data_IF_286315494910
#
_entry.id   IF_286315494910
#
_cell.length_a   1.000
_cell.length_b   1.000
_cell.length_c   1.000
_cell.angle_alpha   90.00
_cell.angle_beta   90.00
_cell.angle_gamma   90.00
#
_symmetry.space_group_name_H-M   'P 1'
#
loop_
_entity.id
_entity.type
_entity.pdbx_description
1 polymer ?
#
# COMPACT_ATOMS: atom_id res chain seq x y z
N UNK A 1 -18.47 1.84 1.36
CA UNK A 1 -17.11 1.21 0.55
C UNK A 1 -16.33 2.10 1.55
N UNK A 2 -15.47 1.83 1.28
CA UNK A 2 -13.22 1.74 2.53
C UNK A 2 -13.65 2.51 1.85
N UNK A 3 -12.53 3.57 3.02
CA UNK A 3 -12.42 5.18 3.06
C UNK A 3 -10.54 4.53 2.96
N UNK A 4 -9.76 5.34 2.67
CA UNK A 4 -8.37 5.59 2.52
C UNK A 4 -7.80 6.38 3.95
N UNK A 5 -8.90 7.53 4.42
CA UNK A 5 -8.58 8.67 5.48
C UNK A 5 -8.59 7.20 6.81
N UNK A 6 -9.35 6.16 6.56
CA UNK A 6 -9.30 5.43 7.91
C UNK A 6 -8.15 4.26 7.46
N UNK A 7 -7.76 4.22 6.78
CA UNK A 7 -5.82 2.88 5.83
C UNK A 7 -5.20 3.80 6.50
N UNK A 8 -4.93 4.89 5.79
CA UNK A 8 -3.44 5.44 5.62
C UNK A 8 -2.87 5.46 7.17
N UNK A 9 -3.51 5.77 8.56
CA UNK A 9 -3.04 5.72 9.97
C UNK A 9 -2.55 4.63 9.87
N UNK A 10 -2.86 3.03 9.40
CA UNK A 10 -2.25 1.90 9.86
C UNK A 10 -1.07 1.77 9.15
N UNK A 11 -0.72 2.61 7.61
CA UNK A 11 0.27 2.52 7.08
C UNK A 11 1.42 3.37 7.52
N UNK A 12 1.24 4.45 7.74
CA UNK A 12 1.70 5.52 8.19
C UNK A 12 2.49 5.04 9.77
N UNK A 13 2.19 4.21 10.85
CA UNK A 13 2.28 3.58 11.75
C UNK A 13 3.29 2.82 11.74
N UNK A 14 3.23 2.21 10.56
CA UNK A 14 4.39 0.73 9.79
C UNK A 14 5.15 0.87 9.88
N UNK A 15 5.51 2.34 8.87
CA UNK A 15 6.56 2.80 7.79
C UNK A 15 6.91 4.42 8.28
N UNK A 16 7.57 3.99 9.22
CA UNK A 16 8.26 5.73 10.01
C UNK A 16 9.61 5.55 9.92
N UNK A 17 10.40 6.51 9.01
CA UNK A 17 11.39 6.88 9.47
C UNK A 17 12.87 7.01 8.13
N UNK A 18 13.07 7.87 7.94
CA UNK A 18 14.49 7.46 6.89
C UNK A 18 15.36 6.74 6.79
N UNK A 19 15.75 5.87 6.08
CA UNK A 19 16.83 4.45 5.78
C UNK A 19 17.15 4.88 4.52
N UNK A 20 18.73 5.04 4.71
CA UNK A 20 19.36 4.63 3.80
C UNK A 20 20.48 3.97 3.93
N UNK A 21 20.09 2.51 4.15
CA UNK A 21 21.47 1.53 4.09
C UNK A 21 21.94 0.86 2.49
N UNK A 22 23.35 1.17 2.00
CA UNK A 22 23.85 1.03 1.19
C UNK A 22 23.48 -0.34 0.63
N UNK A 23 23.47 -1.66 2.05
CA UNK A 23 22.83 -2.82 1.66
C UNK A 23 21.53 -3.30 1.60
N UNK A 24 20.40 -2.52 2.15
CA UNK A 24 18.94 -2.61 1.70
C UNK A 24 19.08 -2.11 0.53
N UNK A 25 17.97 -3.63 -0.04
CA UNK A 25 17.34 -3.70 -1.80
C UNK A 25 16.65 -2.30 -2.13
N UNK A 26 15.63 -2.04 -0.94
CA UNK A 26 14.91 -0.49 -1.55
C UNK A 26 15.91 1.01 -1.64
N UNK A 27 17.51 0.45 -1.43
CA UNK A 27 18.27 1.97 -1.26
C UNK A 27 17.62 2.80 -0.20
N UNK A 28 17.60 4.09 -0.68
CA UNK A 28 17.39 5.05 0.15
C UNK A 28 15.28 5.15 0.12
N UNK A 29 15.25 5.17 1.41
CA UNK A 29 13.37 5.05 1.73
C UNK A 29 13.00 5.84 2.65
N UNK A 30 11.78 6.67 2.84
CA UNK A 30 11.40 7.22 3.50
C UNK A 30 9.54 7.21 3.64
N UNK A 31 9.52 6.84 4.79
CA UNK A 31 7.86 6.40 4.91
C UNK A 31 7.50 5.39 4.16
N UNK A 32 8.37 4.82 4.31
CA UNK A 32 7.98 3.16 3.21
C UNK A 32 8.11 3.57 1.85
N UNK A 33 8.55 4.29 0.73
CA UNK A 33 8.63 4.73 -0.91
C UNK A 33 10.00 4.58 -0.47
N UNK A 34 10.33 3.87 -1.50
CA UNK A 34 11.48 3.71 -2.14
C UNK A 34 12.05 4.49 -3.15
N UNK A 35 13.37 5.13 -3.07
CA UNK A 35 13.85 5.99 -4.27
C UNK A 35 14.38 4.94 -5.51
N UNK A 36 14.24 3.59 -5.36
CA UNK A 36 13.95 2.32 -6.55
C UNK A 36 12.54 2.46 -7.12
N UNK A 37 11.39 2.99 -6.08
CA UNK A 37 9.74 2.21 -6.93
C UNK A 37 9.82 3.94 -7.46
N UNK A 38 10.83 5.08 -6.69
CA UNK A 38 10.09 6.42 -7.14
C UNK A 38 11.47 6.96 -7.80
N UNK A 39 11.62 6.67 -8.68
CA UNK A 39 13.13 7.43 -9.17
C UNK A 39 13.01 9.24 -9.22
N UNK A 40 12.60 9.56 -9.59
CA UNK A 40 12.05 11.14 -9.65
C UNK A 40 11.41 11.67 -8.29
N UNK A 41 11.34 11.16 -7.23
CA UNK A 41 11.14 11.77 -5.94
C UNK A 41 12.04 11.78 -5.18
N UNK A 42 12.48 12.84 -4.45
CA UNK A 42 13.42 13.35 -3.75
C UNK A 42 13.06 12.89 -2.00
N UNK A 43 13.53 11.54 -2.13
CA UNK A 43 12.98 10.84 -0.93
C UNK A 43 13.52 11.13 0.40
N UNK A 44 14.68 11.91 0.37
CA UNK A 44 15.26 12.28 1.87
C UNK A 44 14.51 13.29 2.28
N UNK A 45 13.77 14.36 1.32
CA UNK A 45 13.11 15.78 2.02
C UNK A 45 11.48 15.43 2.04
N UNK A 46 10.99 14.12 1.50
CA UNK A 46 9.95 13.52 1.33
C UNK A 46 8.96 14.11 2.91
N UNK A 47 8.06 15.11 2.62
CA UNK A 47 7.30 15.71 3.99
C UNK A 47 6.09 14.13 3.93
N UNK A 48 5.26 13.73 5.27
CA UNK A 48 4.43 13.02 5.73
C UNK A 48 2.87 13.46 4.68
N UNK A 49 2.59 14.77 4.54
CA UNK A 49 2.06 15.00 3.54
C UNK A 49 2.00 14.58 2.08
N UNK A 50 2.99 14.21 1.73
CA UNK A 50 3.20 14.09 0.43
C UNK A 50 3.45 12.41 0.21
N UNK A 51 3.93 12.11 0.98
CA UNK A 51 3.53 10.49 1.46
C UNK A 51 2.11 9.68 1.53
N UNK A 52 1.09 10.68 1.98
CA UNK A 52 -0.58 10.88 2.26
C UNK A 52 -0.48 10.43 0.96
N UNK A 53 -0.29 11.49 0.54
CA UNK A 53 -0.75 11.76 -1.56
C UNK A 53 -0.48 10.88 -2.49
N UNK A 54 1.02 10.23 -2.06
CA UNK A 54 1.46 9.27 -3.14
C UNK A 54 0.96 7.78 -2.69
N UNK A 55 0.30 7.50 -1.41
CA UNK A 55 -0.58 6.63 -0.76
C UNK A 55 -2.09 6.57 -1.56
N UNK A 56 -2.63 7.97 -1.65
CA UNK A 56 -4.00 8.42 -1.88
C UNK A 56 -3.98 7.70 -3.37
N UNK A 57 -2.76 8.11 -4.44
CA UNK A 57 -2.96 8.16 -6.06
C UNK A 57 -2.42 7.14 -6.34
N UNK A 58 -1.39 6.44 -6.29
CA UNK A 58 -0.45 5.73 -6.70
C UNK A 58 -0.84 3.43 -6.11
N UNK A 59 -1.57 4.11 -5.39
CA UNK A 59 -1.90 2.59 -4.15
C UNK A 59 -3.12 2.76 -3.89
N UNK A 60 -3.94 3.36 -3.31
CA UNK A 60 -5.53 3.45 -2.93
C UNK A 60 -6.50 3.71 -4.31
N UNK A 61 -6.30 4.95 -5.12
CA UNK A 61 -7.57 5.05 -6.05
C UNK A 61 -6.86 3.99 -7.56
N UNK A 62 -5.59 4.33 -7.40
CA UNK A 62 -4.89 3.20 -8.50
C UNK A 62 -5.31 1.72 -8.63
N UNK A 63 -5.86 1.46 -7.74
CA UNK A 63 -6.03 -0.25 -7.49
C UNK A 63 -7.52 -0.24 -7.03
N UNK A 64 -8.49 0.59 -6.74
CA UNK A 64 -9.56 0.98 -6.49
C UNK A 64 -10.07 -0.15 -4.93
N UNK A 65 -9.22 0.56 -4.27
CA UNK A 65 -9.52 0.08 -2.81
C UNK A 65 -10.86 0.51 -2.17
N UNK A 66 -11.32 1.11 -2.43
CA UNK A 66 -12.51 2.14 -1.97
C UNK A 66 -13.70 1.09 -2.43
N UNK A 67 -13.38 0.17 -3.92
CA UNK A 67 -14.17 -0.58 -4.16
C UNK A 67 -14.53 -2.19 -3.09
N UNK A 68 -13.65 -2.34 -2.26
CA UNK A 68 -13.92 -2.93 -1.14
C UNK A 68 -15.16 -2.89 0.23
N UNK A 69 -15.94 -3.16 0.32
CA UNK A 69 -16.90 -3.11 1.16
C UNK A 69 -16.38 -3.13 2.52
N UNK A 70 -15.68 -3.93 3.10
CA UNK A 70 -15.17 -4.00 4.26
C UNK A 70 -14.09 -3.46 4.60
N UNK A 71 -13.87 -2.19 5.51
CA UNK A 71 -12.58 -1.75 5.75
C UNK A 71 -11.86 -2.15 6.39
N UNK A 72 -11.55 -3.39 6.98
CA UNK A 72 -10.45 -4.07 7.58
C UNK A 72 -10.19 -5.02 6.56
N UNK A 73 -10.44 -5.14 5.61
CA UNK A 73 -10.37 -5.99 4.70
C UNK A 73 -9.57 -5.06 3.68
N UNK A 74 -9.94 -3.82 3.19
CA UNK A 74 -9.51 -2.54 2.51
C UNK A 74 -8.02 -2.46 2.87
N UNK A 75 -7.81 -2.08 4.65
CA UNK A 75 -7.03 -1.68 5.10
C UNK A 75 -5.72 -2.74 4.97
N UNK A 76 -6.17 -3.60 5.23
CA UNK A 76 -5.14 -5.32 5.16
C UNK A 76 -4.69 -5.37 3.61
N UNK A 77 -4.93 -5.62 2.84
CA UNK A 77 -5.01 -5.59 1.51
C UNK A 77 -3.73 -4.49 1.31
N UNK A 78 -4.21 -3.18 1.25
CA UNK A 78 -3.15 -2.37 0.80
C UNK A 78 -2.05 -2.20 1.97
N UNK A 79 -1.78 -2.49 3.17
CA UNK A 79 -0.47 -2.83 3.82
C UNK A 79 0.05 -4.00 3.32
N UNK A 80 -0.62 -4.62 2.73
CA UNK A 80 0.29 -5.68 2.17
C UNK A 80 1.28 -5.56 0.78
N UNK A 81 -0.10 -4.23 -0.09
CA UNK A 81 0.58 -3.83 -1.35
C UNK A 81 1.42 -2.93 -0.90
N UNK A 82 1.90 -2.32 0.23
CA UNK A 82 2.95 -1.36 0.25
C UNK A 82 4.14 -2.24 0.25
N UNK A 83 3.76 -3.56 1.23
CA UNK A 83 4.89 -4.23 1.69
C UNK A 83 5.66 -5.02 0.25
N UNK A 84 4.98 -5.73 0.13
CA UNK A 84 5.06 -6.86 -1.20
C UNK A 84 4.95 -6.31 -2.74
N UNK A 85 4.29 -5.27 -2.87
CA UNK A 85 3.70 -4.88 -4.28
C UNK A 85 2.60 -5.70 -4.02
N UNK A 86 1.39 -4.80 -4.82
CA UNK A 86 -0.07 -5.19 -5.60
C UNK A 86 -0.50 -6.64 -5.98
N UNK A 87 0.36 -7.09 -7.04
CA UNK A 87 0.12 -8.42 -7.19
C UNK A 87 0.11 -9.72 -6.30
N UNK A 88 1.43 -9.61 -5.60
CA UNK A 88 1.62 -10.32 -4.58
C UNK A 88 0.15 -10.29 -3.59
N UNK A 89 -0.25 -9.19 -3.15
CA UNK A 89 -1.48 -8.70 -2.32
C UNK A 89 -2.83 -9.12 -2.35
N UNK A 90 -2.66 -8.71 -3.95
CA UNK A 90 -3.95 -9.43 -4.71
C UNK A 90 -4.39 -10.55 -4.98
N UNK A 91 -3.27 -11.50 -5.59
CA UNK A 91 -3.14 -12.99 -4.90
C UNK A 91 -3.38 -13.39 -3.93
N UNK A 92 -2.70 -13.06 -2.82
CA UNK A 92 -3.32 -13.97 -1.79
C UNK A 92 -4.43 -13.57 -1.13
N UNK A 93 -5.27 -11.97 -0.99
CA UNK A 93 -6.65 -12.10 -1.24
C UNK A 93 -7.47 -12.63 -2.06
N UNK A 94 -6.91 -12.78 -3.60
CA UNK A 94 -7.96 -14.23 -4.48
C UNK A 94 -8.06 -15.53 -3.74
N UNK A 95 -6.69 -15.86 -3.31
CA UNK A 95 -6.22 -17.22 -2.32
C UNK A 95 -7.39 -17.32 -1.75
N UNK A 96 -7.60 -16.17 -0.73
CA UNK A 96 -8.25 -16.78 0.54
C UNK A 96 -9.59 -16.51 0.12
N UNK A 97 -10.53 -15.55 -0.52
CA UNK A 97 -11.34 -15.81 -1.16
C UNK A 97 -12.13 -17.05 -2.05
N UNK A 98 -11.04 -17.59 -2.56
CA UNK A 98 -11.16 -18.83 -3.33
C UNK A 98 -11.33 -20.25 -2.01
N UNK A 99 -10.61 -19.94 -1.18
CA UNK A 99 -10.81 -20.75 -0.65
C UNK A 99 -11.45 -20.98 0.73
N UNK A 100 -12.47 -20.25 0.83
CA UNK A 100 -13.74 -19.83 1.49
C UNK A 100 -14.95 -19.94 0.65
N UNK A 101 -14.46 -20.10 -0.61
CA UNK A 101 -16.42 -19.92 -1.49
C UNK A 101 -16.43 -18.38 -1.26
N UNK A 102 -15.97 -17.38 -1.51
CA UNK A 102 -16.30 -16.00 -1.38
C UNK A 102 -16.15 -15.44 -2.31
N UNK A 103 -17.54 -15.52 -3.34
CA UNK A 103 -17.11 -15.26 -4.94
C UNK A 103 -17.59 -13.95 -5.09
N UNK A 104 -18.30 -13.23 -3.97
CA UNK A 104 -18.74 -11.41 -4.29
C UNK A 104 -17.13 -10.51 -4.29
N UNK A 105 -16.19 -11.01 -3.99
CA UNK A 105 -15.16 -10.19 -4.24
C UNK A 105 -13.63 -9.75 -4.62
N UNK A 106 -14.09 -10.84 -6.07
CA UNK A 106 -13.16 -10.98 -7.24
C UNK A 106 -12.99 -10.21 -7.69
N UNK A 107 -12.88 -8.80 -8.26
CA UNK A 107 -13.39 -8.28 -9.16
C UNK A 107 -11.94 -6.64 -8.82
N UNK A 108 -10.96 -7.02 -8.33
CA UNK A 108 -9.98 -6.25 -8.01
C UNK A 108 -9.31 -6.24 -9.39
N UNK A 109 -9.62 -5.03 -9.96
CA UNK A 109 -8.53 -5.13 -11.41
C UNK A 109 -7.24 -4.38 -11.05
#
# INVERSE_FOLDING_TARGET
MASFDKAIPTILKHEGGYVHDPLDPGGETNFGISKRAFPELDIKNLTSGQAVDIYRERYWLHHIYDGIVNQDIATKVFDLAVNMGHRAAHRLLQKALRKFKVHHLLDIK
#
